data_IF_201605359514
#
_entry.id   IF_201605359514
#
_cell.length_a   1.000
_cell.length_b   1.000
_cell.length_c   1.000
_cell.angle_alpha   90.00
_cell.angle_beta   90.00
_cell.angle_gamma   90.00
#
_symmetry.space_group_name_H-M   'P 1'
#
loop_
_entity.id
_entity.type
_entity.pdbx_description
1 polymer ?
#
# COMPACT_ATOMS: atom_id res chain seq x y z
N UNK A 1 -6.06 24.39 7.53
CA UNK A 1 -5.30 23.72 6.43
C UNK A 1 -6.93 23.52 5.18
N UNK A 2 -6.54 23.81 4.02
CA UNK A 2 -7.30 23.66 2.68
C UNK A 2 -7.60 22.46 2.82
N UNK A 3 -8.25 21.14 2.92
CA UNK A 3 -8.38 19.77 2.07
C UNK A 3 -8.03 20.28 0.52
N UNK A 4 -6.90 19.69 0.02
CA UNK A 4 -6.32 19.37 -1.25
C UNK A 4 -7.24 18.52 -1.94
N UNK A 5 -7.92 17.46 -1.53
CA UNK A 5 -8.90 16.45 -1.67
C UNK A 5 -10.48 17.23 -1.35
N UNK A 6 -11.53 16.41 -2.90
CA UNK A 6 -13.12 16.11 -2.25
C UNK A 6 -13.06 15.20 -1.46
N UNK A 7 -14.22 15.68 -0.35
CA UNK A 7 -14.44 14.35 0.62
C UNK A 7 -14.81 12.94 -0.03
N UNK A 8 -15.41 13.38 -1.49
CA UNK A 8 -15.62 12.01 -2.03
C UNK A 8 -14.83 11.17 -2.77
N UNK A 9 -13.32 11.80 -2.69
CA UNK A 9 -12.25 11.45 -3.86
C UNK A 9 -11.73 10.43 -2.71
N UNK A 10 -11.75 11.22 -1.19
CA UNK A 10 -11.15 10.54 -0.66
C UNK A 10 -11.72 9.56 0.33
N UNK A 11 -13.15 9.16 0.30
CA UNK A 11 -13.70 8.23 0.65
C UNK A 11 -13.74 7.07 -0.61
N UNK A 12 -13.36 7.07 -1.59
CA UNK A 12 -12.89 6.17 -2.47
C UNK A 12 -11.75 5.83 -2.67
N UNK A 13 -11.06 4.35 -3.57
CA UNK A 13 -9.53 4.01 -3.61
C UNK A 13 -9.19 5.29 -4.76
N UNK A 14 -10.08 5.74 -5.75
CA UNK A 14 -9.13 6.36 -6.18
C UNK A 14 -7.97 7.04 -6.38
N UNK A 15 -7.58 7.80 -5.24
CA UNK A 15 -6.44 8.34 -5.01
C UNK A 15 -5.23 7.39 -5.21
N UNK A 16 -5.11 6.20 -4.28
CA UNK A 16 -4.37 4.97 -4.05
C UNK A 16 -3.84 4.49 -5.16
N UNK A 17 -4.76 4.98 -6.06
CA UNK A 17 -4.04 4.16 -7.90
C UNK A 17 -2.56 5.01 -8.24
N UNK A 18 -2.30 6.22 -7.54
CA UNK A 18 -1.33 7.29 -7.85
C UNK A 18 -0.25 6.97 -6.18
N UNK A 19 -0.55 6.68 -5.57
CA UNK A 19 0.23 6.41 -4.61
C UNK A 19 1.03 5.38 -4.35
N UNK A 20 2.31 5.62 -3.97
CA UNK A 20 3.41 4.36 -3.91
C UNK A 20 2.66 3.51 -2.90
N UNK A 21 3.01 1.97 -3.03
CA UNK A 21 2.76 0.78 -2.53
C UNK A 21 1.33 0.86 -2.61
N UNK A 22 0.15 1.72 -2.16
CA UNK A 22 -0.80 2.00 -1.88
C UNK A 22 -1.53 1.55 -3.48
N UNK A 23 -0.67 1.56 -4.74
CA UNK A 23 -1.31 1.16 -5.81
C UNK A 23 -0.61 -0.18 -6.20
N UNK A 24 -0.33 -0.88 -5.46
CA UNK A 24 0.11 -2.09 -5.89
C UNK A 24 -0.73 -3.51 -5.69
N UNK A 25 -1.93 -3.25 -5.31
CA UNK A 25 -3.28 -3.68 -5.83
C UNK A 25 -4.46 -3.18 -5.10
N UNK A 26 -5.31 -2.67 -6.77
CA UNK A 26 -6.54 -1.98 -7.15
C UNK A 26 -7.47 -2.70 -6.18
N UNK A 27 -8.28 -2.00 -5.24
CA UNK A 27 -9.40 -2.54 -4.42
C UNK A 27 -10.25 -1.57 -4.73
N UNK A 28 -11.57 -1.94 -5.30
CA UNK A 28 -12.60 -0.96 -5.56
C UNK A 28 -13.45 -0.36 -4.00
N UNK A 29 -13.24 -1.41 -3.48
CA UNK A 29 -14.19 -1.09 -2.02
C UNK A 29 -13.62 -0.31 -1.42
N UNK A 30 -12.34 0.28 -1.45
CA UNK A 30 -11.44 0.54 -0.17
C UNK A 30 -11.29 2.42 -0.25
N UNK A 31 -10.94 2.55 0.69
CA UNK A 31 -10.65 4.09 0.81
C UNK A 31 -9.63 5.24 0.25
N UNK A 32 -9.28 6.15 0.43
CA UNK A 32 -7.80 6.56 0.02
C UNK A 32 -7.15 6.82 1.32
N UNK A 33 -5.90 6.66 1.25
CA UNK A 33 -4.97 7.00 2.16
C UNK A 33 -4.98 8.13 2.99
N UNK A 34 -4.97 8.99 2.66
CA UNK A 34 -5.56 10.50 2.90
C UNK A 34 -6.22 10.54 3.47
N UNK A 35 -7.30 9.56 3.45
CA UNK A 35 -8.80 10.01 4.18
C UNK A 35 -8.21 9.61 6.21
N UNK A 36 -7.23 8.58 5.84
CA UNK A 36 -6.54 8.04 7.31
C UNK A 36 -5.46 8.85 7.94
N UNK A 37 -4.80 9.61 6.96
CA UNK A 37 -3.78 10.20 6.86
C UNK A 37 -4.14 11.70 7.84
N UNK A 38 -5.45 12.16 7.05
CA UNK A 38 -5.96 12.87 7.72
C UNK A 38 -6.69 13.21 8.67
N UNK A 39 -7.08 11.97 9.18
CA UNK A 39 -7.84 11.38 10.73
C UNK A 39 -6.43 11.21 11.92
N UNK A 40 -5.57 10.95 11.17
CA UNK A 40 -4.39 10.49 12.34
C UNK A 40 -3.67 12.23 12.23
N UNK A 41 -3.70 13.30 11.49
CA UNK A 41 -2.98 14.60 11.51
C UNK A 41 -4.32 15.33 12.66
N UNK A 42 -5.48 14.79 12.64
CA UNK A 42 -5.94 15.66 13.52
C UNK A 42 -6.27 15.19 14.83
N UNK A 43 -6.05 13.89 15.05
CA UNK A 43 -6.03 13.64 16.66
C UNK A 43 -4.35 13.91 17.22
N UNK A 44 -3.54 13.90 16.29
CA UNK A 44 -2.07 14.07 16.29
C UNK A 44 -1.30 12.66 16.50
N UNK A 45 -0.37 12.21 15.55
CA UNK A 45 0.25 10.98 15.55
C UNK A 45 0.89 9.99 16.88
N UNK A 46 1.54 11.61 17.99
CA UNK A 46 1.96 11.54 19.04
C UNK A 46 0.48 11.10 20.18
N UNK A 47 -0.92 10.96 19.87
CA UNK A 47 -1.77 10.69 20.50
C UNK A 47 -2.62 9.47 20.58
N UNK A 48 -2.24 8.73 19.39
CA UNK A 48 -2.51 7.20 18.93
C UNK A 48 -1.54 6.19 19.12
N UNK A 49 -1.82 5.33 20.60
CA UNK A 49 -1.19 4.32 20.83
C UNK A 49 -1.18 3.14 19.74
N UNK A 50 -2.65 3.14 19.16
CA UNK A 50 -2.83 2.00 17.80
C UNK A 50 -3.60 2.04 17.39
N UNK A 51 -4.05 1.57 16.27
CA UNK A 51 -5.22 1.75 15.48
C UNK A 51 -5.51 0.18 14.91
N UNK A 52 -6.88 -0.07 14.71
CA UNK A 52 -7.74 -1.33 14.40
C UNK A 52 -8.40 -1.04 13.57
N UNK A 53 -8.47 -2.03 12.38
CA UNK A 53 -8.60 -1.77 11.69
C UNK A 53 -10.22 -3.57 10.90
N UNK A 54 -11.08 -3.26 11.61
CA UNK A 54 -11.61 -4.92 11.80
C UNK A 54 -11.75 -5.07 10.07
N UNK A 55 -11.87 -4.81 8.99
CA UNK A 55 -12.68 -4.65 7.58
C UNK A 55 -10.92 -4.08 6.63
N UNK A 56 -9.96 -4.89 6.87
CA UNK A 56 -8.92 -3.93 6.33
C UNK A 56 -8.38 -3.91 5.01
N UNK A 57 -8.99 -5.08 4.24
CA UNK A 57 -8.83 -5.21 2.74
C UNK A 57 -7.81 -5.18 2.61
N UNK A 58 -7.14 -4.23 1.31
CA UNK A 58 -5.69 -4.24 0.95
C UNK A 58 -4.90 -3.49 1.94
N UNK A 59 -5.06 -3.22 3.65
CA UNK A 59 -4.55 -2.35 4.17
C UNK A 59 -3.75 -1.04 3.96
N UNK A 60 -4.81 -0.07 3.52
CA UNK A 60 -4.57 1.09 3.77
C UNK A 60 -4.42 1.67 4.97
N UNK A 61 -5.19 1.49 6.10
CA UNK A 61 -5.23 1.73 7.76
C UNK A 61 -3.79 1.48 7.95
N UNK A 62 -3.42 0.30 7.88
CA UNK A 62 -2.21 -0.60 8.11
C UNK A 62 -0.93 0.17 7.78
N UNK A 63 -1.29 0.51 6.60
CA UNK A 63 -0.20 1.38 5.36
C UNK A 63 0.13 2.61 6.15
N UNK A 64 -1.04 3.40 6.44
CA UNK A 64 -0.60 4.79 6.89
C UNK A 64 -0.30 4.66 7.92
N UNK A 65 -1.08 3.98 8.95
CA UNK A 65 -0.45 3.73 10.60
C UNK A 65 1.24 3.47 10.87
N UNK A 66 1.53 2.35 9.80
CA UNK A 66 3.04 2.05 9.86
C UNK A 66 4.07 3.31 9.25
N UNK A 67 3.28 4.30 8.04
CA UNK A 67 3.99 5.51 7.98
C UNK A 67 4.49 6.17 9.01
N UNK A 68 3.76 6.48 9.71
CA UNK A 68 3.75 7.27 11.40
C UNK A 68 4.13 6.55 12.60
N UNK A 69 4.63 5.49 11.82
CA UNK A 69 4.95 4.57 13.13
C UNK A 69 4.35 4.28 14.11
N UNK A 70 2.84 4.47 13.84
CA UNK A 70 1.39 4.05 15.11
C UNK A 70 1.58 2.19 14.58
N UNK A 71 1.10 1.51 15.65
CA UNK A 71 1.06 -0.25 15.89
C UNK A 71 -0.51 -0.07 15.18
N UNK A 72 -0.44 -1.02 14.43
CA UNK A 72 -1.96 -1.09 13.69
C UNK A 72 -2.26 -2.65 13.90
N UNK A 73 -3.61 -3.13 14.37
CA UNK A 73 -4.01 -4.35 14.16
C UNK A 73 -5.04 -4.60 12.78
N UNK A 74 -5.12 -5.89 12.77
CA UNK A 74 -6.39 -5.53 11.70
C UNK A 74 -7.15 -7.23 11.46
N UNK A 75 -8.24 -7.33 10.97
CA UNK A 75 -8.74 -8.33 10.47
C UNK A 75 -8.76 -8.47 9.08
N UNK A 76 -8.78 -9.36 8.62
CA UNK A 76 -8.68 -9.72 7.10
C UNK A 76 -9.20 -11.04 6.66
N UNK A 77 -10.15 -11.81 6.36
CA UNK A 77 -10.46 -13.01 6.17
C UNK A 77 -10.46 -13.69 4.63
N UNK A 78 -9.59 -12.57 3.90
CA UNK A 78 -9.15 -13.36 2.88
C UNK A 78 -7.65 -13.90 2.63
N UNK A 79 -7.05 -15.23 3.01
CA UNK A 79 -5.98 -15.42 2.79
C UNK A 79 -4.75 -14.50 1.80
N UNK A 80 -5.17 -14.51 0.66
CA UNK A 80 -4.74 -13.34 -0.20
C UNK A 80 -4.24 -12.03 -0.05
N UNK A 81 -5.08 -11.66 0.23
CA UNK A 81 -5.44 -9.82 0.85
C UNK A 81 -4.81 -10.05 2.32
N UNK A 82 -4.56 -11.27 3.08
CA UNK A 82 -3.77 -10.70 3.63
C UNK A 82 -1.86 -10.73 3.42
N UNK A 83 -1.81 -11.76 2.43
CA UNK A 83 -0.57 -11.36 2.41
C UNK A 83 -0.01 -10.34 1.71
N UNK A 84 -1.04 -9.74 0.65
CA UNK A 84 -1.21 -8.19 0.27
C UNK A 84 -0.20 -7.38 1.00
N UNK A 85 -1.43 -7.18 2.16
CA UNK A 85 -1.52 -6.17 3.44
C UNK A 85 -0.04 -6.51 3.97
N UNK A 86 0.17 -7.39 4.42
CA UNK A 86 1.89 -7.89 4.44
C UNK A 86 3.26 -7.41 3.85
N UNK A 87 2.63 -7.51 2.41
CA UNK A 87 3.90 -7.39 1.55
C UNK A 87 4.30 -5.93 1.62
N UNK A 88 2.86 -4.91 1.99
CA UNK A 88 2.90 -3.58 1.75
C UNK A 88 3.42 -3.14 2.94
N UNK A 89 3.10 -3.78 4.12
CA UNK A 89 3.33 -3.00 5.68
C UNK A 89 5.26 -3.54 5.67
N UNK A 90 5.45 -4.69 5.21
CA UNK A 90 6.55 -5.06 5.20
C UNK A 90 8.10 -3.72 4.41
N UNK A 91 7.75 -3.30 3.25
CA UNK A 91 7.89 -2.94 2.26
C UNK A 91 7.66 -1.81 3.15
N UNK A 92 7.08 -1.02 3.65
CA UNK A 92 7.22 0.63 4.53
C UNK A 92 8.04 0.46 5.37
N UNK A 93 8.53 -0.35 6.48
CA UNK A 93 8.76 -0.78 7.44
C UNK A 93 10.33 -1.16 6.75
N UNK A 94 10.67 -1.66 5.63
CA UNK A 94 11.64 -1.59 5.28
C UNK A 94 12.32 -0.66 4.82
N UNK A 95 11.64 0.62 4.01
CA UNK A 95 12.12 1.78 3.60
C UNK A 95 12.10 2.74 4.69
N UNK A 96 11.69 2.61 6.14
CA UNK A 96 11.62 3.20 7.04
C UNK A 96 12.96 3.50 7.46
N UNK A 97 13.23 1.56 8.36
CA UNK A 97 14.60 1.05 9.16
C UNK A 97 15.27 0.89 7.92
N UNK A 98 15.31 0.99 6.67
CA UNK A 98 16.81 1.26 6.28
C UNK A 98 16.69 2.55 6.10
N UNK A 99 18.61 2.53 6.32
CA UNK A 99 19.45 3.98 6.08
C UNK A 99 19.22 3.62 4.18
N UNK A 100 18.87 3.34 3.85
CA UNK A 100 19.19 2.92 1.93
C UNK A 100 19.36 4.30 1.71
N UNK A 101 19.95 5.26 1.66
CA UNK A 101 20.54 6.70 0.94
C UNK A 101 19.52 6.49 -0.71
N UNK A 102 19.47 7.69 -0.73
CA UNK A 102 19.13 7.86 -2.24
C UNK A 102 19.51 6.93 -3.50
N UNK A 103 20.59 6.86 -3.20
CA UNK A 103 21.71 6.21 -3.97
C UNK A 103 21.52 4.37 -4.17
N UNK A 104 20.90 3.80 -3.56
CA UNK A 104 20.25 2.30 -3.34
C UNK A 104 19.04 2.22 -3.76
N UNK A 105 18.41 2.66 -3.72
CA UNK A 105 17.10 2.61 -4.74
C UNK A 105 17.13 3.74 -6.05
N UNK A 106 18.00 4.51 -6.59
CA UNK A 106 18.52 4.69 -7.55
C UNK A 106 19.41 3.91 -8.39
N UNK A 107 19.94 3.00 -8.08
CA UNK A 107 20.75 1.54 -8.04
C UNK A 107 19.84 0.32 -8.62
N UNK A 108 18.86 0.86 -7.30
CA UNK A 108 17.67 -0.66 -7.57
C UNK A 108 16.99 0.08 -8.71
N UNK A 109 16.59 0.99 -8.94
CA UNK A 109 15.50 1.35 -10.07
C UNK A 109 15.75 1.55 -11.63
N UNK A 110 17.67 1.69 -11.43
CA UNK A 110 18.44 1.58 -13.12
C UNK A 110 18.21 0.20 -13.28
N UNK A 111 18.41 -0.51 -12.14
CA UNK A 111 18.54 -2.42 -12.56
C UNK A 111 16.83 -2.88 -13.16
N UNK A 112 15.92 -2.31 -12.44
CA UNK A 112 14.47 -2.49 -13.20
C UNK A 112 14.14 -1.94 -14.14
N UNK A 113 14.86 -1.13 -14.71
CA UNK A 113 14.64 0.16 -16.30
C UNK A 113 15.25 -0.69 -16.84
N UNK A 114 16.57 -1.39 -16.72
CA UNK A 114 17.88 -2.17 -17.50
C UNK A 114 17.27 -3.96 -17.76
N UNK A 115 16.22 -4.08 -16.81
CA UNK A 115 15.72 -5.33 -16.89
C UNK A 115 14.50 -5.29 -17.97
N UNK A 116 15.17 -5.81 -19.16
CA UNK A 116 14.04 -5.87 -20.26
C UNK A 116 12.92 -7.46 -19.85
N UNK A 117 12.43 -6.52 -19.36
CA UNK A 117 10.82 -7.47 -19.33
C UNK A 117 10.63 -7.56 -20.28
N UNK A 118 11.23 -8.71 -21.23
CA UNK A 118 10.38 -9.82 -22.03
C UNK A 118 10.31 -10.76 -21.27
N UNK A 119 8.97 -10.18 -20.93
CA UNK A 119 7.55 -11.49 -20.85
C UNK A 119 8.06 -12.36 -21.80
N UNK A 120 8.90 -13.71 -21.71
CA UNK A 120 8.27 -14.58 -22.68
C UNK A 120 7.26 -15.24 -22.46
N UNK A 121 6.33 -13.94 -22.66
CA UNK A 121 4.63 -14.88 -22.98
C UNK A 121 4.91 -16.44 -23.73
N UNK A 122 5.96 -16.47 -24.34
CA UNK A 122 5.87 -17.32 -25.43
C UNK A 122 5.74 -19.11 -24.88
N UNK A 123 5.81 -19.05 -23.30
CA UNK A 123 5.84 -20.89 -23.18
C UNK A 123 5.16 -21.26 -22.27
N UNK A 124 4.13 -19.90 -21.26
CA UNK A 124 2.89 -20.60 -20.96
C UNK A 124 2.17 -20.98 -21.74
N UNK A 125 2.18 -22.39 -22.04
CA UNK A 125 1.09 -22.69 -22.09
C UNK A 125 0.06 -23.45 -21.34
N UNK A 126 -1.04 -22.41 -21.36
CA UNK A 126 -2.27 -23.18 -20.78
C UNK A 126 -3.01 -24.11 -21.39
N UNK A 127 -2.14 -25.18 -20.87
CA UNK A 127 -2.41 -26.46 -21.50
C UNK A 127 -3.58 -26.68 -20.22
N UNK A 128 -5.00 -26.46 -20.18
CA UNK A 128 -5.74 -26.95 -18.96
C UNK A 128 -7.11 -25.94 -19.02
N UNK A 129 -8.14 -25.40 -19.86
CA UNK A 129 -9.32 -24.91 -19.98
C UNK A 129 -10.18 -25.21 -21.11
N UNK A 130 -9.50 -26.41 -21.57
CA UNK A 130 -11.23 -26.85 -22.50
C UNK A 130 -11.96 -27.31 -21.75
N UNK A 131 -13.37 -26.31 -22.32
CA UNK A 131 -15.14 -26.38 -21.93
C UNK A 131 -15.25 -27.72 -21.60
#
# INVERSE_FOLDING_TARGET
MKNKYSKASAATFALNKREPIHSWYSYLEGYSSCLIDDIVMQIGPENIHAIFDPFCGTGTTSLVASSHGIKSYYCETNPFMQQVIEAKINAVKSLRDSKIGSTVLEQFLSKVENYNYQLHLDEAKWDGFEK
#
